data_IF_189478139163
#
_entry.id   IF_189478139163
#
_cell.length_a   1.000
_cell.length_b   1.000
_cell.length_c   1.000
_cell.angle_alpha   90.00
_cell.angle_beta   90.00
_cell.angle_gamma   90.00
#
_symmetry.space_group_name_H-M   'P 1'
#
loop_
_entity.id
_entity.type
_entity.pdbx_description
1 polymer ?
#
# COMPACT_ATOMS: atom_id res chain seq x y z
N UNK A 1 -13.01 9.58 60.43
CA UNK A 1 -12.97 10.19 59.38
C UNK A 1 -11.93 9.90 57.87
N UNK A 2 -12.32 8.68 57.25
CA UNK A 2 -11.36 7.97 56.65
C UNK A 2 -11.74 8.81 55.14
N UNK A 3 -10.81 9.53 54.67
CA UNK A 3 -11.21 9.86 52.70
C UNK A 3 -10.59 8.54 52.03
N UNK A 4 -11.60 8.09 51.63
CA UNK A 4 -10.75 7.22 50.50
C UNK A 4 -10.57 8.26 49.42
N UNK A 5 -9.33 8.10 48.33
CA UNK A 5 -8.67 8.50 47.22
C UNK A 5 -8.92 8.01 46.68
N UNK A 6 -9.91 8.28 46.05
CA UNK A 6 -10.25 7.16 44.30
C UNK A 6 -9.77 8.04 43.27
N UNK A 7 -8.38 7.22 43.51
CA UNK A 7 -7.74 7.61 42.17
C UNK A 7 -7.93 7.26 40.47
N UNK A 8 -8.68 7.96 39.94
CA UNK A 8 -9.17 7.99 38.57
C UNK A 8 -7.87 7.19 37.80
N UNK A 9 -7.78 5.75 37.44
CA UNK A 9 -6.76 5.60 36.48
C UNK A 9 -7.46 5.77 35.02
N UNK A 10 -6.68 6.58 34.84
CA UNK A 10 -6.78 7.37 33.32
C UNK A 10 -6.16 6.12 32.37
N UNK A 11 -6.87 5.29 31.71
CA UNK A 11 -6.35 4.03 30.82
C UNK A 11 -6.65 5.61 29.28
N UNK A 12 -4.99 5.42 29.56
CA UNK A 12 -4.62 6.44 28.32
C UNK A 12 -4.65 4.84 27.09
N UNK A 13 -5.72 5.09 26.76
CA UNK A 13 -5.84 4.29 24.94
C UNK A 13 -4.60 5.19 24.27
N UNK A 14 -3.42 4.31 23.93
CA UNK A 14 -2.32 4.89 23.34
C UNK A 14 -3.16 4.68 21.50
N UNK A 15 -3.34 5.63 21.23
CA UNK A 15 -3.55 5.93 19.35
C UNK A 15 -2.29 5.42 18.39
N UNK A 16 -1.01 5.40 18.98
CA UNK A 16 0.06 5.04 18.38
C UNK A 16 -0.02 4.18 16.96
N UNK A 17 -1.12 3.18 17.35
CA UNK A 17 -0.78 1.84 16.08
C UNK A 17 -1.07 2.82 14.75
N UNK A 18 -1.86 4.17 14.73
CA UNK A 18 -2.72 4.36 13.09
C UNK A 18 -1.28 5.44 12.56
N UNK A 19 0.03 5.54 13.06
CA UNK A 19 1.03 6.34 12.36
C UNK A 19 2.48 6.22 12.50
N UNK A 20 2.41 4.86 13.06
CA UNK A 20 3.34 4.00 12.54
C UNK A 20 4.08 4.48 10.88
N UNK A 21 5.46 4.35 10.56
CA UNK A 21 6.44 4.25 9.31
C UNK A 21 5.06 2.78 8.75
N UNK A 22 4.75 2.90 7.23
CA UNK A 22 4.44 2.44 6.72
C UNK A 22 5.49 0.64 5.95
N UNK A 23 4.67 -0.33 6.18
CA UNK A 23 5.78 -0.92 5.95
C UNK A 23 5.89 -0.71 4.64
N UNK A 24 7.76 -1.17 4.01
CA UNK A 24 8.29 -0.99 2.77
C UNK A 24 8.11 -2.52 2.53
N UNK A 25 7.47 -2.40 0.69
CA UNK A 25 7.65 -3.65 0.02
C UNK A 25 8.88 -3.57 -1.18
N UNK A 26 9.01 -4.66 -1.46
CA UNK A 26 10.35 -4.34 -2.67
C UNK A 26 9.98 -4.90 -3.78
N UNK A 27 9.79 -4.75 -5.12
CA UNK A 27 9.69 -4.77 -6.03
C UNK A 27 9.00 -6.04 -6.09
N UNK A 28 9.98 -7.37 -5.69
CA UNK A 28 9.36 -8.69 -5.94
C UNK A 28 8.32 -9.24 -4.95
N UNK A 29 7.89 -8.51 -4.02
CA UNK A 29 6.72 -8.45 -2.89
C UNK A 29 5.25 -8.13 -3.96
N UNK A 30 6.02 -6.55 -4.42
CA UNK A 30 4.28 -6.44 -5.46
C UNK A 30 4.63 -7.14 -6.58
N UNK A 31 5.35 -7.58 -7.45
CA UNK A 31 5.33 -8.68 -8.33
C UNK A 31 4.02 -9.89 -7.90
N UNK A 32 4.82 -10.32 -6.83
CA UNK A 32 3.76 -11.61 -6.40
C UNK A 32 2.52 -11.09 -5.93
N UNK A 33 2.29 -9.92 -5.26
CA UNK A 33 0.63 -9.11 -4.91
C UNK A 33 0.03 -8.23 -5.93
N UNK A 34 -0.96 -9.02 -6.70
CA UNK A 34 -1.08 -7.57 -7.30
C UNK A 34 -2.25 -6.81 -7.23
N UNK A 35 -3.08 -7.40 -5.80
CA UNK A 35 -4.14 -6.45 -5.47
C UNK A 35 -3.49 -5.57 -4.65
N UNK A 36 -2.49 -5.88 -3.16
CA UNK A 36 -1.40 -4.60 -3.15
C UNK A 36 -0.88 -3.82 -4.05
N UNK A 37 -0.62 -4.48 -5.06
CA UNK A 37 0.20 -3.36 -6.19
C UNK A 37 -0.70 -2.54 -6.67
N UNK A 38 -1.84 -2.70 -6.96
CA UNK A 38 -2.95 -1.67 -7.63
C UNK A 38 -3.44 -1.00 -6.72
N UNK A 39 -4.08 -1.22 -5.44
CA UNK A 39 -4.03 -0.95 -4.10
C UNK A 39 -2.93 0.16 -3.94
N UNK A 40 -1.74 0.51 -3.98
CA UNK A 40 -0.84 1.20 -3.82
C UNK A 40 -0.50 1.91 -5.01
N UNK A 41 -0.47 1.75 -6.24
CA UNK A 41 -0.33 2.30 -7.36
C UNK A 41 -1.41 3.46 -7.86
N UNK A 42 -3.05 2.95 -6.92
CA UNK A 42 -3.74 3.81 -6.90
C UNK A 42 -3.80 4.90 -5.85
N UNK A 43 -3.23 4.61 -4.39
CA UNK A 43 -3.05 5.76 -3.69
C UNK A 43 -1.66 6.82 -4.10
N UNK A 44 -1.06 6.16 -4.84
CA UNK A 44 0.36 7.05 -5.54
C UNK A 44 -0.27 8.22 -6.47
N UNK A 45 -1.03 7.61 -7.18
CA UNK A 45 -1.62 8.50 -7.97
C UNK A 45 -2.69 9.66 -7.19
N UNK A 46 -3.43 9.58 -6.23
CA UNK A 46 -4.35 10.39 -5.51
C UNK A 46 -3.42 11.32 -5.22
N UNK A 47 -2.25 11.30 -4.69
CA UNK A 47 -1.00 12.91 -4.31
C UNK A 47 0.18 12.31 -4.85
N UNK A 48 0.34 12.53 -6.16
CA UNK A 48 1.54 12.22 -6.52
C UNK A 48 2.81 13.05 -5.73
N UNK A 49 2.68 14.26 -5.88
CA UNK A 49 3.48 15.49 -5.53
C UNK A 49 4.56 14.54 -3.92
N UNK A 50 3.32 13.84 -3.22
CA UNK A 50 4.02 13.81 -2.05
C UNK A 50 4.56 11.91 -1.72
N UNK A 51 3.53 11.54 -3.13
CA UNK A 51 4.17 10.00 -2.23
C UNK A 51 4.63 9.15 -3.52
N UNK A 52 5.21 9.89 -4.98
CA UNK A 52 5.82 9.38 -6.05
C UNK A 52 7.02 8.93 -5.98
N UNK A 53 7.73 9.53 -5.33
CA UNK A 53 9.13 9.37 -4.91
C UNK A 53 8.96 8.66 -3.21
N UNK A 54 8.45 8.08 -3.08
CA UNK A 54 8.21 7.06 -1.87
C UNK A 54 8.46 5.76 -2.10
N UNK A 55 9.53 4.59 -1.52
CA UNK A 55 10.04 3.55 -1.74
C UNK A 55 8.68 2.18 -2.08
N UNK A 56 7.52 2.58 -1.72
CA UNK A 56 6.35 1.80 -1.77
C UNK A 56 5.62 2.68 -3.17
N UNK A 57 5.73 3.48 -3.53
CA UNK A 57 5.45 3.88 -5.15
C UNK A 57 6.29 3.58 -5.89
N UNK A 58 7.72 3.43 -6.19
CA UNK A 58 8.66 3.70 -6.66
C UNK A 58 8.54 2.12 -6.86
N UNK A 59 9.01 1.56 -5.95
CA UNK A 59 8.52 -0.27 -5.94
C UNK A 59 7.89 -1.12 -7.05
N UNK A 60 6.35 -0.21 -6.44
CA UNK A 60 5.25 -1.24 -7.02
C UNK A 60 4.86 -0.42 -8.31
N UNK A 61 5.12 0.42 -8.84
CA UNK A 61 5.79 1.08 -10.28
C UNK A 61 6.29 0.39 -11.28
N UNK A 62 7.23 -0.17 -10.34
CA UNK A 62 8.63 -1.37 -10.98
C UNK A 62 7.95 -2.57 -11.52
N UNK A 63 7.57 -3.14 -10.69
CA UNK A 63 6.79 -4.10 -10.44
C UNK A 63 5.75 -4.27 -11.18
N UNK A 64 4.98 -3.43 -11.29
CA UNK A 64 3.59 -3.32 -12.32
C UNK A 64 4.56 -3.15 -13.90
N UNK A 65 5.35 -2.00 -14.14
CA UNK A 65 6.12 -2.26 -15.85
C UNK A 65 6.91 -4.17 -15.98
N UNK A 66 7.42 -4.33 -14.77
CA UNK A 66 7.73 -5.88 -14.73
C UNK A 66 6.93 -7.15 -15.36
N UNK A 67 5.55 -6.75 -14.95
CA UNK A 67 4.90 -7.98 -15.07
C UNK A 67 3.83 -7.60 -16.19
N UNK A 68 3.89 -6.35 -16.79
CA UNK A 68 2.98 -6.30 -17.71
C UNK A 68 4.19 -6.09 -18.93
N UNK A 69 5.71 -6.40 -18.69
CA UNK A 69 6.24 -6.37 -19.84
C UNK A 69 6.68 -8.09 -19.98
N UNK A 70 6.40 -8.87 -18.80
CA UNK A 70 6.37 -10.53 -18.78
C UNK A 70 5.01 -10.99 -19.70
N UNK A 71 3.89 -10.06 -19.28
CA UNK A 71 2.90 -10.68 -20.08
C UNK A 71 2.72 -10.32 -21.29
N UNK A 72 3.00 -9.23 -22.08
CA UNK A 72 3.27 -8.61 -23.34
C UNK A 72 3.79 -9.75 -24.23
N UNK A 73 5.39 -9.96 -23.42
CA UNK A 73 6.60 -10.71 -24.33
C UNK A 73 6.42 -12.31 -23.81
N UNK A 74 5.78 -12.46 -23.25
CA UNK A 74 5.57 -14.04 -22.65
C UNK A 74 4.55 -14.66 -22.76
N UNK A 75 3.26 -13.56 -23.19
CA UNK A 75 1.55 -14.40 -23.01
C UNK A 75 1.24 -14.88 -22.09
N UNK A 76 1.86 -14.57 -20.79
CA UNK A 76 1.05 -14.39 -19.65
C UNK A 76 -0.26 -14.04 -19.55
N UNK A 77 -1.12 -15.06 -18.33
CA UNK A 77 -2.67 -14.89 -18.74
C UNK A 77 -3.05 -13.41 -18.28
N UNK A 78 -3.98 -13.18 -18.80
CA UNK A 78 -4.86 -11.88 -18.77
C UNK A 78 -4.73 -11.05 -17.39
N UNK A 79 -4.86 -9.99 -17.04
CA UNK A 79 -5.45 -9.31 -15.86
C UNK A 79 -6.28 -9.96 -14.90
N UNK A 80 -6.09 -9.91 -13.68
CA UNK A 80 -7.67 -10.26 -12.95
C UNK A 80 -8.56 -9.86 -12.95
N UNK A 81 -9.48 -9.93 -12.96
CA UNK A 81 -11.15 -9.36 -12.99
C UNK A 81 -11.05 -7.68 -11.71
N UNK A 82 -11.91 -7.02 -12.66
CA UNK A 82 -11.50 -5.64 -11.96
C UNK A 82 -9.84 -4.82 -11.88
N UNK A 83 -9.16 -5.27 -12.83
CA UNK A 83 -8.25 -4.53 -13.54
C UNK A 83 -8.68 -3.57 -14.42
N UNK A 84 -9.23 -2.85 -14.96
CA UNK A 84 -9.77 -2.19 -16.11
C UNK A 84 -8.75 -1.72 -17.10
N UNK A 85 -8.07 -2.25 -18.38
CA UNK A 85 -7.13 -2.26 -19.28
C UNK A 85 -7.78 -1.26 -20.25
N UNK A 86 -9.12 -0.94 -20.15
CA UNK A 86 -9.89 0.34 -21.03
C UNK A 86 -9.22 1.91 -20.96
N UNK A 87 -8.26 2.22 -20.12
CA UNK A 87 -7.56 2.98 -20.01
C UNK A 87 -6.72 3.68 -20.69
N UNK A 88 -6.11 2.52 -21.54
CA UNK A 88 -5.42 2.65 -22.22
C UNK A 88 -5.67 3.26 -23.98
N UNK A 89 -6.45 3.47 -24.10
CA UNK A 89 -7.20 4.02 -25.15
C UNK A 89 -6.73 5.62 -25.42
#
# INVERSE_FOLDING_TARGET
MRLALIVPTAATLGLAACNGPATIHDKAYFAAHPKERVQTLVECRRDPGRLDGTPNCVNAVQADADVEHERVFHGAPPPAPGVNNTGHL
#
